data_IF_624124367255
#
_entry.id   IF_624124367255
#
_cell.length_a   1.000
_cell.length_b   1.000
_cell.length_c   1.000
_cell.angle_alpha   90.00
_cell.angle_beta   90.00
_cell.angle_gamma   90.00
#
_symmetry.space_group_name_H-M   'P 1'
#
loop_
_entity.id
_entity.type
_entity.pdbx_description
1 polymer ?
#
# COMPACT_ATOMS: atom_id res chain seq x y z
N UNK A 1 -16.64 -8.53 -20.13
CA UNK A 1 -16.97 -9.62 -19.19
C UNK A 1 -16.19 -9.87 -17.77
N UNK A 2 -15.10 -9.65 -18.23
CA UNK A 2 -14.14 -10.11 -17.00
C UNK A 2 -13.69 -9.11 -16.05
N UNK A 3 -13.88 -7.56 -16.33
CA UNK A 3 -13.97 -6.72 -15.09
C UNK A 3 -15.09 -6.93 -14.39
N UNK A 4 -16.20 -7.29 -14.88
CA UNK A 4 -17.63 -7.24 -14.02
C UNK A 4 -17.34 -8.32 -13.28
N UNK A 5 -16.97 -10.02 -13.64
CA UNK A 5 -16.66 -10.71 -12.81
C UNK A 5 -15.87 -10.82 -11.78
N UNK A 6 -14.51 -10.16 -11.97
CA UNK A 6 -13.40 -9.62 -10.88
C UNK A 6 -13.92 -8.76 -9.93
N UNK A 7 -14.85 -7.90 -10.29
CA UNK A 7 -15.72 -6.66 -9.46
C UNK A 7 -16.73 -7.92 -8.53
N UNK A 8 -17.35 -8.69 -8.50
CA UNK A 8 -18.59 -9.27 -8.19
C UNK A 8 -17.48 -10.76 -7.60
N UNK A 9 -16.57 -11.27 -7.71
CA UNK A 9 -15.98 -12.16 -6.56
C UNK A 9 -14.74 -11.76 -5.88
N UNK A 10 -14.32 -9.74 -6.27
CA UNK A 10 -13.47 -9.09 -5.60
C UNK A 10 -14.34 -9.51 -3.17
N UNK A 11 -15.47 -9.33 -3.67
CA UNK A 11 -16.84 -8.99 -2.16
C UNK A 11 -16.90 -10.20 -1.45
N UNK A 12 -16.87 -11.43 -1.54
CA UNK A 12 -17.07 -12.64 -1.22
C UNK A 12 -15.41 -13.27 -0.52
N UNK A 13 -14.38 -12.69 -1.52
CA UNK A 13 -13.27 -13.21 -1.18
C UNK A 13 -12.55 -12.31 0.00
N UNK A 14 -12.71 -10.53 -0.11
CA UNK A 14 -12.29 -9.84 0.93
C UNK A 14 -12.91 -9.96 2.25
N UNK A 15 -14.71 -10.50 1.92
CA UNK A 15 -15.14 -11.00 3.47
C UNK A 15 -14.33 -12.14 3.94
N UNK A 16 -14.39 -13.09 3.08
CA UNK A 16 -13.90 -14.22 3.87
C UNK A 16 -12.52 -13.76 4.64
N UNK A 17 -11.13 -12.93 3.78
CA UNK A 17 -10.11 -12.69 4.19
C UNK A 17 -9.97 -11.89 5.39
N UNK A 18 -11.12 -10.73 5.57
CA UNK A 18 -11.43 -10.36 6.59
C UNK A 18 -12.17 -11.73 8.36
N UNK A 19 -13.02 -12.80 7.62
CA UNK A 19 -13.25 -13.13 8.60
C UNK A 19 -12.46 -13.97 9.28
N UNK A 20 -11.51 -14.76 8.22
CA UNK A 20 -10.47 -15.53 8.45
C UNK A 20 -9.44 -14.57 9.46
N UNK A 21 -8.83 -13.46 9.24
CA UNK A 21 -8.16 -13.07 9.90
C UNK A 21 -8.70 -12.44 11.17
N UNK A 22 -9.98 -12.29 10.98
CA UNK A 22 -10.10 -12.24 13.24
C UNK A 22 -10.64 -13.58 13.68
N UNK A 23 -10.62 -14.80 13.06
CA UNK A 23 -11.18 -16.02 13.48
C UNK A 23 -9.53 -16.51 13.48
N UNK A 24 -8.88 -16.12 13.00
CA UNK A 24 -7.16 -17.28 13.27
C UNK A 24 -6.20 -16.07 13.98
N UNK A 25 -4.93 -16.57 14.34
CA UNK A 25 -4.00 -15.90 14.82
C UNK A 25 -3.47 -15.09 13.24
N UNK A 26 -3.67 -14.88 12.52
CA UNK A 26 -3.01 -14.23 11.17
C UNK A 26 -3.01 -12.62 11.67
N UNK A 27 -1.82 -11.96 11.44
CA UNK A 27 -1.63 -10.89 11.35
C UNK A 27 -2.33 -10.20 10.02
N UNK A 28 -2.79 -8.80 10.16
CA UNK A 28 -3.31 -8.18 9.53
C UNK A 28 -2.08 -7.41 8.28
N UNK A 29 -1.27 -7.06 8.99
CA UNK A 29 0.29 -6.77 8.48
C UNK A 29 1.41 -7.25 9.44
N UNK A 30 2.46 -7.05 8.68
CA UNK A 30 3.47 -7.76 9.47
C UNK A 30 4.71 -6.92 8.79
N UNK A 31 5.67 -5.99 9.74
CA UNK A 31 6.92 -5.70 9.46
C UNK A 31 8.03 -6.37 8.75
N UNK A 32 8.39 -5.82 8.23
CA UNK A 32 9.71 -6.26 7.74
C UNK A 32 10.81 -5.94 7.60
N UNK A 33 10.74 -4.46 7.33
CA UNK A 33 11.70 -3.97 7.91
C UNK A 33 11.42 -2.72 8.96
N UNK A 34 12.88 -2.01 9.18
CA UNK A 34 12.53 -0.58 10.06
C UNK A 34 11.94 0.31 9.43
N UNK A 35 11.69 0.75 7.80
CA UNK A 35 11.28 1.28 6.88
C UNK A 35 10.01 0.64 5.82
N UNK A 36 9.78 -0.42 6.33
CA UNK A 36 8.56 -1.01 5.19
C UNK A 36 7.88 -2.20 6.06
N UNK A 37 6.28 -2.12 5.64
CA UNK A 37 5.46 -2.88 6.27
C UNK A 37 4.52 -3.29 5.11
N UNK A 38 4.34 -4.71 5.39
CA UNK A 38 3.62 -5.43 3.88
C UNK A 38 2.30 -5.74 4.97
N UNK A 39 1.36 -5.86 3.95
CA UNK A 39 0.03 -6.16 4.74
C UNK A 39 -1.26 -5.97 3.92
N UNK A 40 -2.39 -6.43 4.48
CA UNK A 40 -4.08 -6.38 3.60
C UNK A 40 -4.79 -5.16 3.98
N UNK A 41 -5.76 -4.76 3.08
CA UNK A 41 -6.69 -3.48 2.72
C UNK A 41 -6.51 -2.44 4.48
N UNK A 42 -6.11 -1.69 4.19
CA UNK A 42 -5.87 -0.33 5.43
C UNK A 42 -7.08 0.04 5.62
N UNK A 43 -8.25 -0.44 6.78
CA UNK A 43 -9.27 -0.45 6.61
C UNK A 43 -9.60 1.32 7.52
N UNK A 44 -10.57 2.52 7.25
CA UNK A 44 -10.66 3.65 7.50
C UNK A 44 -10.62 3.76 8.83
N UNK A 45 -11.18 3.21 9.91
CA UNK A 45 -11.34 2.69 11.03
C UNK A 45 -9.96 2.21 11.78
N UNK A 46 -9.07 1.90 11.20
CA UNK A 46 -7.55 1.29 11.95
C UNK A 46 -6.28 2.33 11.56
N UNK A 47 -6.72 2.63 10.12
CA UNK A 47 -5.28 3.47 9.48
C UNK A 47 -4.91 4.58 10.21
N UNK A 48 -5.74 5.62 10.98
CA UNK A 48 -4.92 6.56 11.37
C UNK A 48 -4.15 6.12 12.82
N UNK A 49 -4.83 4.88 13.38
CA UNK A 49 -4.25 4.53 14.54
C UNK A 49 -2.53 3.59 13.98
N UNK A 50 -2.84 2.82 12.97
CA UNK A 50 -1.58 1.88 12.38
C UNK A 50 -0.51 2.96 12.11
N UNK A 51 -1.01 4.04 11.21
CA UNK A 51 -0.07 5.14 10.84
C UNK A 51 0.78 6.36 11.93
N UNK A 52 0.11 6.22 13.05
CA UNK A 52 0.84 6.79 14.45
C UNK A 52 1.69 5.84 14.99
N UNK A 53 1.17 4.27 15.16
CA UNK A 53 2.11 3.51 15.92
C UNK A 53 3.35 3.04 14.95
N UNK A 54 3.15 3.07 13.71
CA UNK A 54 4.10 2.56 12.56
C UNK A 54 4.87 3.93 11.74
N UNK A 55 4.75 4.98 12.30
CA UNK A 55 4.99 6.49 11.82
C UNK A 55 5.34 6.28 10.45
N UNK A 56 3.58 5.98 9.69
CA UNK A 56 3.57 5.51 8.44
C UNK A 56 3.96 6.76 7.28
N UNK A 57 4.34 7.23 6.65
CA UNK A 57 4.70 8.13 5.82
C UNK A 57 4.45 8.12 4.71
N UNK A 58 4.29 7.05 3.99
CA UNK A 58 3.96 6.38 2.71
C UNK A 58 2.54 5.10 2.41
N UNK A 59 2.27 5.31 1.67
CA UNK A 59 1.39 3.64 1.34
C UNK A 59 1.65 3.61 -0.26
N UNK A 60 1.43 2.36 -0.52
CA UNK A 60 1.63 2.02 -2.21
C UNK A 60 0.24 0.91 -2.26
N UNK A 61 -0.73 1.04 -2.87
CA UNK A 61 -1.26 0.27 -3.52
C UNK A 61 -1.23 -0.63 -4.51
N UNK A 62 -1.27 -1.69 -4.35
CA UNK A 62 -1.91 -2.62 -5.71
C UNK A 62 -3.11 -2.98 -6.29
N UNK A 63 -3.92 -2.12 -5.43
CA UNK A 63 -5.21 -2.43 -5.57
C UNK A 63 -6.11 -1.08 -6.53
N UNK A 64 -7.09 -2.01 -7.28
CA UNK A 64 -7.88 -0.94 -8.29
C UNK A 64 -8.75 -0.02 -7.26
N UNK A 65 -9.24 0.63 -8.30
CA UNK A 65 -10.02 2.02 -7.90
C UNK A 65 -11.75 1.61 -6.93
N UNK A 66 -12.38 1.08 -7.83
CA UNK A 66 -12.96 0.16 -7.05
C UNK A 66 -12.66 -0.71 -5.81
N UNK A 67 -11.93 -1.58 -5.37
CA UNK A 67 -11.35 -1.78 -4.08
C UNK A 67 -11.23 -1.03 -3.06
N UNK A 68 -10.32 -0.12 -3.68
CA UNK A 68 -10.20 1.14 -2.90
C UNK A 68 -11.51 2.48 -2.41
N UNK A 69 -12.31 2.00 -3.25
CA UNK A 69 -13.61 3.61 -3.34
C UNK A 69 -14.61 2.56 -2.46
N UNK A 70 -14.45 1.40 -2.12
CA UNK A 70 -15.43 0.29 -0.90
C UNK A 70 -14.97 0.36 0.45
N UNK A 71 -13.54 0.14 0.36
CA UNK A 71 -13.40 0.24 2.15
C UNK A 71 -12.06 1.29 2.56
N UNK A 72 -11.14 1.32 1.33
CA UNK A 72 -10.20 1.85 1.68
C UNK A 72 -10.07 3.54 1.77
N UNK A 73 -8.72 4.04 2.17
CA UNK A 73 -9.09 5.76 2.18
C UNK A 73 -8.29 6.22 0.62
N UNK A 74 -9.06 6.97 0.07
CA UNK A 74 -8.61 7.53 -1.07
C UNK A 74 -7.20 8.60 -0.81
N UNK A 75 -6.68 8.95 -2.15
CA UNK A 75 -5.66 9.97 -2.29
C UNK A 75 -5.74 11.53 -1.36
N UNK A 76 -6.98 12.01 -1.43
CA UNK A 76 -7.66 12.56 -0.49
C UNK A 76 -7.41 12.41 1.03
N UNK A 77 -7.39 11.46 1.13
CA UNK A 77 -7.64 11.22 2.85
C UNK A 77 -6.18 10.82 3.10
N UNK A 78 -5.43 9.79 2.31
CA UNK A 78 -4.37 10.17 3.00
C UNK A 78 -3.32 11.14 2.74
N UNK A 79 -3.59 11.92 2.50
CA UNK A 79 -3.36 13.81 2.11
C UNK A 79 -3.18 14.32 3.38
N UNK A 80 -5.00 14.63 3.88
CA UNK A 80 -5.74 14.91 4.89
C UNK A 80 -4.82 14.26 6.44
N UNK A 81 -4.19 13.09 6.21
CA UNK A 81 -3.06 12.09 7.49
C UNK A 81 -1.97 12.36 7.07
N UNK A 82 -1.34 13.62 6.58
CA UNK A 82 -0.32 13.40 6.04
C UNK A 82 0.80 12.15 5.55
N UNK A 83 0.17 11.50 4.74
CA UNK A 83 0.58 10.33 3.98
C UNK A 83 0.35 10.22 2.96
N UNK A 84 1.56 10.27 2.16
CA UNK A 84 1.78 10.44 0.29
C UNK A 84 1.14 8.32 0.07
N UNK A 85 0.52 9.03 -1.04
CA UNK A 85 -0.17 7.18 -1.61
C UNK A 85 0.27 7.51 -3.34
N UNK A 86 0.29 6.23 -3.08
CA UNK A 86 1.15 5.53 -4.54
C UNK A 86 0.17 5.18 -4.65
N UNK A 87 -0.50 4.52 -6.23
CA UNK A 87 -1.39 3.41 -6.62
C UNK A 87 -1.14 2.85 -7.60
N UNK A 88 -0.72 1.75 -7.99
CA UNK A 88 0.09 0.83 -9.15
C UNK A 88 -1.03 -0.53 -9.28
N UNK A 89 -2.13 0.44 -9.83
CA UNK A 89 -3.63 -0.65 -10.35
C UNK A 89 -3.05 -1.61 -11.25
N UNK A 90 -3.32 -3.04 -10.35
CA UNK A 90 -3.07 -3.71 -11.04
C UNK A 90 -4.56 -5.07 -11.33
N UNK A 91 -5.11 -5.33 -12.18
CA UNK A 91 -6.10 -6.24 -12.20
C UNK A 91 -5.90 -7.74 -11.15
N UNK A 92 -6.39 -7.65 -10.64
CA UNK A 92 -6.70 -8.57 -9.46
C UNK A 92 -7.00 -10.14 -10.28
N UNK A 93 -6.15 -10.96 -10.74
CA UNK A 93 -6.59 -12.54 -10.50
C UNK A 93 -5.00 -13.19 -11.24
N UNK A 94 -4.37 -12.86 -11.98
CA UNK A 94 -3.13 -13.68 -12.55
C UNK A 94 -1.84 -12.36 -13.35
N UNK A 95 -1.93 -11.27 -12.76
CA UNK A 95 -0.50 -10.95 -13.53
C UNK A 95 0.05 -9.72 -12.70
N UNK A 96 1.66 -10.29 -12.28
CA UNK A 96 2.09 -8.80 -11.48
C UNK A 96 2.32 -7.72 -12.38
N UNK A 97 2.86 -6.46 -11.39
CA UNK A 97 2.68 -5.56 -11.89
C UNK A 97 3.89 -5.52 -12.94
N UNK A 98 3.80 -4.70 -14.36
CA UNK A 98 4.61 -4.07 -15.20
C UNK A 98 5.55 -3.85 -14.44
N UNK A 99 6.90 -3.85 -15.66
CA UNK A 99 7.93 -3.53 -15.10
C UNK A 99 8.50 -1.99 -14.41
N UNK A 100 7.44 -1.20 -15.51
CA UNK A 100 7.23 0.08 -14.81
C UNK A 100 6.62 0.21 -13.75
N UNK A 101 5.70 -0.30 -13.59
CA UNK A 101 4.91 0.22 -12.36
C UNK A 101 6.10 -0.88 -11.05
N UNK A 102 6.77 -1.78 -11.13
CA UNK A 102 7.83 -2.11 -10.24
C UNK A 102 9.37 -1.03 -10.00
N UNK A 103 9.43 -0.28 -11.15
CA UNK A 103 10.14 0.75 -11.49
C UNK A 103 9.66 2.15 -10.51
N UNK A 104 8.20 2.59 -10.88
CA UNK A 104 7.81 3.59 -10.45
C UNK A 104 7.61 3.18 -8.21
N UNK A 105 6.95 2.54 -7.86
CA UNK A 105 7.30 1.17 -6.73
C UNK A 105 8.58 1.74 -5.82
N UNK A 106 9.31 1.36 -6.98
CA UNK A 106 10.86 1.21 -5.54
C UNK A 106 11.51 2.69 -5.51
N UNK A 107 11.30 3.54 -7.07
CA UNK A 107 11.50 4.39 -6.45
C UNK A 107 10.91 5.59 -5.72
N UNK A 108 9.38 5.43 -5.67
CA UNK A 108 8.72 5.98 -4.91
C UNK A 108 9.04 5.27 -3.22
N UNK A 109 9.10 4.45 -3.08
CA UNK A 109 9.63 3.60 -1.60
C UNK A 109 11.13 4.66 -1.17
N UNK A 110 11.76 4.59 -2.00
CA UNK A 110 13.31 5.13 -2.30
C UNK A 110 13.43 6.69 -1.77
N UNK A 111 12.08 7.39 -2.28
CA UNK A 111 12.01 8.63 -1.20
C UNK A 111 11.96 9.04 0.30
N UNK A 112 11.56 7.82 0.66
CA UNK A 112 11.14 7.23 2.65
C UNK A 112 12.20 6.70 2.98
N UNK A 113 13.01 6.78 2.46
CA UNK A 113 14.46 5.38 3.15
C UNK A 113 15.53 6.89 3.44
N UNK A 114 15.75 6.40 5.10
CA UNK A 114 17.21 7.27 4.86
C UNK A 114 17.96 7.08 4.33
N UNK A 115 19.09 8.18 4.33
CA UNK A 115 20.49 8.17 3.80
C UNK A 115 21.40 7.14 3.69
N UNK A 116 21.08 6.16 4.16
CA UNK A 116 22.29 5.25 4.72
C UNK A 116 21.57 3.56 3.70
N UNK A 117 20.37 3.81 3.64
CA UNK A 117 19.37 2.69 2.88
C UNK A 117 18.93 3.02 1.46
N UNK A 118 19.13 4.37 1.04
CA UNK A 118 18.56 4.66 -0.14
C UNK A 118 19.42 4.45 -1.46
N UNK A 119 18.81 3.71 -2.26
CA UNK A 119 19.60 3.27 -3.22
C UNK A 119 20.01 4.65 -4.13
N UNK A 120 20.97 4.35 -4.45
CA UNK A 120 21.89 5.84 -5.14
C UNK A 120 22.04 5.54 -6.85
N UNK A 121 21.21 6.68 -7.35
CA UNK A 121 21.50 6.78 -8.72
C UNK A 121 19.80 6.74 -9.22
N UNK A 122 18.93 6.54 -8.40
CA UNK A 122 17.39 5.96 -8.48
C UNK A 122 16.78 8.06 -8.70
N UNK A 123 16.54 8.38 -9.94
CA UNK A 123 16.06 9.81 -9.63
C UNK A 123 14.63 10.10 -8.89
N UNK A 124 14.50 10.89 -8.00
CA UNK A 124 13.53 11.23 -7.17
C UNK A 124 12.57 11.47 -8.02
N UNK A 125 10.91 11.10 -7.59
CA UNK A 125 9.35 11.14 -8.25
C UNK A 125 9.28 12.93 -8.51
N UNK A 126 8.68 12.81 -9.09
CA UNK A 126 8.66 14.49 -10.00
C UNK A 126 7.85 14.76 -9.42
N UNK A 127 7.66 15.69 -8.16
CA UNK A 127 6.06 16.79 -8.00
C UNK A 127 6.06 16.49 -6.73
N UNK A 128 6.74 16.24 -5.55
CA UNK A 128 6.17 15.96 -4.33
C UNK A 128 7.40 16.90 -3.64
N UNK A 129 6.81 18.28 -2.90
CA UNK A 129 7.67 19.24 -2.13
C UNK A 129 7.58 18.89 -0.87
N UNK A 130 8.38 18.16 0.04
CA UNK A 130 8.52 18.17 1.15
C UNK A 130 9.69 18.26 1.80
N UNK A 131 10.52 18.67 2.31
CA UNK A 131 12.13 19.00 3.10
C UNK A 131 12.18 17.76 3.37
N UNK A 132 13.86 17.38 3.13
CA UNK A 132 14.26 15.94 3.10
C UNK A 132 14.65 15.23 4.30
N UNK A 133 14.54 15.88 5.65
CA UNK A 133 14.24 15.62 6.91
C UNK A 133 12.50 14.90 7.22
N UNK A 134 11.95 15.42 6.61
CA UNK A 134 10.37 15.15 7.34
C UNK A 134 10.06 13.99 6.75
N UNK A 135 10.28 14.08 5.67
CA UNK A 135 9.86 12.32 4.72
C UNK A 135 10.42 10.59 5.23
N UNK A 136 11.47 11.10 6.06
CA UNK A 136 12.08 9.58 6.19
C UNK A 136 10.82 8.90 7.49
N UNK A 137 10.53 7.62 6.79
CA UNK A 137 9.39 7.04 7.78
C UNK A 137 9.15 5.98 7.42
N UNK A 138 8.24 4.95 7.70
CA UNK A 138 7.50 3.70 7.58
C UNK A 138 7.01 3.85 5.96
N UNK A 139 7.50 2.89 4.68
CA UNK A 139 6.48 2.69 3.81
C UNK A 139 5.32 1.61 4.50
N UNK A 140 4.26 1.87 3.84
CA UNK A 140 2.93 0.33 3.78
C UNK A 140 2.61 0.25 2.72
N UNK A 141 2.80 -1.02 1.89
CA UNK A 141 2.28 -1.87 1.09
C UNK A 141 1.91 -2.58 0.68
N UNK A 142 0.66 -2.65 0.54
CA UNK A 142 -0.33 -3.17 0.55
C UNK A 142 -1.62 -4.02 -0.85
N UNK A 143 -1.82 -5.28 -0.69
CA UNK A 143 -2.76 -5.50 -1.68
C UNK A 143 -4.26 -5.72 -1.09
N UNK A 144 -4.99 -6.82 -1.26
CA UNK A 144 -6.28 -6.78 -0.62
C UNK A 144 -5.71 -7.89 0.40
N UNK A 145 -5.48 -8.83 0.37
CA UNK A 145 -4.77 -9.82 1.92
C UNK A 145 -3.50 -9.64 1.86
N UNK A 146 -2.19 -8.88 1.27
CA UNK A 146 -0.94 -8.45 1.88
C UNK A 146 -0.08 -9.88 1.56
N UNK A 147 -0.64 -10.46 0.71
CA UNK A 147 -0.06 -12.41 0.53
C UNK A 147 0.45 -12.51 -1.57
N UNK A 148 -0.30 -12.37 -1.98
CA UNK A 148 0.62 -12.12 -3.57
C UNK A 148 1.27 -10.57 -4.34
N UNK A 149 0.51 -10.20 -5.06
CA UNK A 149 0.31 -9.03 -5.35
C UNK A 149 1.31 -7.90 -4.79
N UNK A 150 1.46 -7.58 -3.33
CA UNK A 150 2.06 -7.27 -2.32
C UNK A 150 3.66 -7.64 -1.46
N UNK A 151 3.65 -9.15 -1.98
CA UNK A 151 4.76 -9.77 -1.52
C UNK A 151 5.62 -9.77 -2.63
#
# INVERSE_FOLDING_TARGET
MTAMFARVSFYPTLFYNVFMEKVTKRNWYDRIDENMILGALPFRSFAPEMIKQENIKAVVSMNEDYELWAFSNNKDRWAKLDVEFLQLATTDIFEAPCQDKLWTGVRFINGFLPQDKCIAGLPAVEGEQKAPGDRVGTVYVHCKAGRTRSA
#
